data_IF_183655062740
#
_entry.id   IF_183655062740
#
_cell.length_a   1.000
_cell.length_b   1.000
_cell.length_c   1.000
_cell.angle_alpha   90.00
_cell.angle_beta   90.00
_cell.angle_gamma   90.00
#
_symmetry.space_group_name_H-M   'P 1'
#
loop_
_entity.id
_entity.type
_entity.pdbx_description
1 polymer ?
#
# COMPACT_ATOMS: atom_id res chain seq x y z
N UNK A 1 -26.11 -37.09 48.76
CA UNK A 1 -25.19 -37.48 49.69
C UNK A 1 -23.88 -37.52 49.30
N UNK A 2 -22.73 -37.29 50.18
CA UNK A 2 -21.55 -36.39 49.87
C UNK A 2 -19.98 -36.76 49.27
N UNK A 3 -19.63 -35.79 49.31
CA UNK A 3 -18.07 -35.40 49.63
C UNK A 3 -16.93 -36.24 49.50
N UNK A 4 -16.06 -35.62 48.92
CA UNK A 4 -14.86 -35.37 49.40
C UNK A 4 -13.99 -34.29 48.25
N UNK A 5 -13.78 -33.02 48.77
CA UNK A 5 -12.37 -32.70 49.03
C UNK A 5 -11.58 -32.40 49.94
N UNK A 6 -9.91 -32.74 50.54
CA UNK A 6 -9.33 -31.60 50.12
C UNK A 6 -8.33 -31.53 49.68
N UNK A 7 -7.13 -30.50 50.40
CA UNK A 7 -7.54 -29.21 50.56
C UNK A 7 -5.63 -28.33 49.84
N UNK A 8 -6.39 -27.03 49.75
CA UNK A 8 -5.02 -25.90 49.95
C UNK A 8 -3.89 -26.48 50.40
N UNK A 9 -2.87 -25.43 49.78
CA UNK A 9 -2.07 -24.46 50.47
C UNK A 9 -1.48 -23.46 49.43
N UNK A 10 -1.88 -22.20 49.95
CA UNK A 10 -1.38 -21.09 49.46
C UNK A 10 -0.06 -20.50 50.07
N UNK A 11 1.05 -20.10 49.78
CA UNK A 11 1.64 -19.14 50.41
C UNK A 11 1.89 -17.77 49.60
N UNK A 12 1.31 -16.67 50.00
CA UNK A 12 1.35 -14.89 49.55
C UNK A 12 2.65 -14.33 49.36
N UNK A 13 2.99 -13.72 48.97
CA UNK A 13 3.47 -12.70 49.08
C UNK A 13 5.30 -12.65 49.86
N UNK A 14 6.06 -11.72 48.96
CA UNK A 14 6.68 -10.34 49.80
C UNK A 14 7.61 -9.97 49.26
N UNK A 15 7.71 -8.54 48.70
CA UNK A 15 8.85 -7.47 48.39
C UNK A 15 9.77 -7.27 47.63
N UNK A 16 10.06 -6.63 47.30
CA UNK A 16 11.51 -5.98 46.71
C UNK A 16 12.57 -5.36 47.69
N UNK A 17 13.40 -5.20 47.68
CA UNK A 17 14.16 -3.54 47.63
C UNK A 17 14.70 -3.10 46.60
N UNK A 18 14.08 -1.34 46.63
CA UNK A 18 14.96 -0.45 46.06
C UNK A 18 17.18 -0.27 46.53
N UNK A 19 17.54 0.20 45.68
CA UNK A 19 19.00 0.83 46.02
C UNK A 19 19.67 1.30 44.86
N UNK A 20 19.37 2.64 44.73
CA UNK A 20 20.45 3.45 44.48
C UNK A 20 21.89 2.77 44.05
N UNK A 21 22.70 3.40 42.57
CA UNK A 21 23.89 3.43 42.81
C UNK A 21 24.06 4.19 41.65
N UNK A 22 25.20 5.80 41.64
CA UNK A 22 25.24 6.64 41.34
C UNK A 22 27.00 6.40 40.66
N UNK A 23 27.15 7.08 39.42
CA UNK A 23 28.72 6.94 38.78
C UNK A 23 28.85 5.60 37.87
N UNK A 24 29.46 6.01 36.80
CA UNK A 24 30.64 7.40 36.21
C UNK A 24 30.47 7.42 34.80
N UNK A 25 30.77 8.74 34.32
CA UNK A 25 30.91 9.26 32.71
C UNK A 25 31.77 8.04 32.39
N UNK A 26 31.90 7.33 31.17
CA UNK A 26 32.74 7.38 30.10
C UNK A 26 32.34 7.61 28.84
N UNK A 27 33.16 8.84 28.13
CA UNK A 27 32.75 9.31 26.75
C UNK A 27 34.10 8.61 26.36
N UNK A 28 33.93 7.79 25.51
CA UNK A 28 34.81 7.48 24.24
C UNK A 28 34.26 6.57 23.13
N UNK A 29 33.67 7.08 22.05
CA UNK A 29 33.98 6.58 20.21
C UNK A 29 32.71 5.65 19.95
N UNK A 30 32.06 6.35 19.48
CA UNK A 30 31.27 5.58 18.46
C UNK A 30 31.52 7.39 17.28
N UNK A 31 32.47 7.26 16.32
CA UNK A 31 32.37 7.47 15.21
C UNK A 31 30.88 7.40 14.57
N UNK A 32 29.85 7.95 14.44
CA UNK A 32 28.92 7.10 13.01
C UNK A 32 28.80 8.71 12.15
N UNK A 33 29.31 7.68 11.28
CA UNK A 33 29.47 8.43 9.53
C UNK A 33 28.73 9.20 9.78
N UNK A 34 27.98 10.27 9.22
CA UNK A 34 27.29 11.70 8.74
C UNK A 34 26.90 11.48 7.07
N UNK A 35 26.97 9.55 6.83
CA UNK A 35 27.06 10.00 5.15
C UNK A 35 25.84 8.97 5.26
N UNK A 36 24.79 8.40 5.46
CA UNK A 36 23.47 7.52 5.35
C UNK A 36 22.18 8.36 5.53
N UNK A 37 21.77 9.54 5.09
CA UNK A 37 20.47 10.07 5.32
C UNK A 37 20.44 10.71 3.85
N UNK A 38 20.43 10.11 2.85
CA UNK A 38 20.19 11.22 1.52
C UNK A 38 19.60 9.74 0.54
N UNK A 39 18.42 9.60 1.02
CA UNK A 39 17.59 8.80 0.55
C UNK A 39 15.33 9.59 0.92
N UNK A 40 15.24 9.49 -0.49
CA UNK A 40 13.86 10.20 0.44
C UNK A 40 13.61 11.97 -0.19
N UNK A 41 13.86 12.64 -1.18
CA UNK A 41 13.50 13.95 -1.27
C UNK A 41 13.97 14.50 -2.91
N UNK A 42 13.86 13.21 -3.56
CA UNK A 42 13.01 13.13 -4.81
C UNK A 42 11.70 13.35 -5.58
N UNK A 43 10.72 13.24 -4.84
CA UNK A 43 9.11 13.30 -5.20
C UNK A 43 8.17 14.51 -5.17
N UNK A 44 9.32 15.63 -4.40
CA UNK A 44 8.08 16.65 -4.20
C UNK A 44 8.29 17.38 -5.90
N UNK A 45 9.26 17.79 -6.81
CA UNK A 45 9.32 18.39 -7.61
C UNK A 45 8.23 17.59 -8.81
N UNK A 46 8.41 16.32 -8.64
CA UNK A 46 7.22 15.69 -9.82
C UNK A 46 5.71 15.57 -9.53
N UNK A 47 5.47 16.04 -7.72
CA UNK A 47 3.73 16.02 -7.53
C UNK A 47 3.72 17.54 -8.25
N UNK A 48 4.30 18.80 -8.03
CA UNK A 48 4.04 19.65 -8.59
C UNK A 48 3.99 20.10 -9.54
N UNK A 49 4.57 19.19 -10.50
CA UNK A 49 4.68 19.32 -12.14
C UNK A 49 3.43 18.63 -12.80
N UNK A 50 2.87 17.39 -11.87
CA UNK A 50 1.61 16.81 -12.34
C UNK A 50 0.49 17.51 -12.09
N UNK A 51 0.28 18.56 -11.08
CA UNK A 51 -0.50 19.11 -10.58
C UNK A 51 -0.56 21.08 -11.55
N UNK A 52 0.30 21.13 -11.95
CA UNK A 52 0.51 22.28 -12.99
C UNK A 52 -0.08 21.46 -14.65
N UNK A 53 0.04 20.73 -14.74
CA UNK A 53 -0.61 20.02 -15.92
C UNK A 53 -2.03 19.56 -15.51
N UNK A 54 -2.77 20.21 -14.61
CA UNK A 54 -4.00 19.90 -14.23
C UNK A 54 -4.90 21.21 -14.45
N UNK A 55 -4.12 22.09 -14.62
CA UNK A 55 -4.51 23.69 -14.80
C UNK A 55 -4.70 23.86 -16.29
N UNK A 56 -3.67 23.47 -17.12
CA UNK A 56 -4.04 23.77 -18.51
C UNK A 56 -4.18 22.51 -19.02
N UNK A 57 -5.25 22.96 -19.99
CA UNK A 57 -6.26 22.91 -21.00
C UNK A 57 -7.69 22.09 -21.30
N UNK A 58 -8.27 23.44 -21.56
CA UNK A 58 -9.57 23.03 -22.13
C UNK A 58 -10.93 22.71 -21.59
N UNK A 59 -11.45 23.44 -20.56
CA UNK A 59 -12.92 23.31 -19.80
C UNK A 59 -13.11 24.65 -19.56
N UNK A 60 -14.53 25.27 -20.06
CA UNK A 60 -15.03 26.27 -18.92
C UNK A 60 -15.44 26.74 -17.71
N UNK A 61 -14.98 25.26 -16.82
CA UNK A 61 -15.52 25.68 -15.19
C UNK A 61 -13.97 25.36 -14.63
N UNK A 62 -12.77 25.76 -14.93
CA UNK A 62 -11.72 25.73 -13.82
C UNK A 62 -12.55 26.16 -11.94
N UNK A 63 -12.64 25.23 -11.86
CA UNK A 63 -12.92 25.04 -10.44
C UNK A 63 -11.33 25.34 -10.28
N UNK A 64 -11.25 25.97 -9.06
CA UNK A 64 -9.69 26.57 -8.51
C UNK A 64 -9.29 25.35 -7.57
N UNK A 65 -8.38 24.91 -7.59
CA UNK A 65 -7.40 23.41 -6.84
C UNK A 65 -6.05 23.92 -6.37
N UNK A 66 -6.06 23.87 -5.09
CA UNK A 66 -5.18 24.01 -4.00
C UNK A 66 -3.87 23.77 -5.07
N UNK A 67 -2.97 24.70 -4.77
CA UNK A 67 -1.66 24.85 -5.57
C UNK A 67 -0.52 25.13 -4.47
N UNK A 68 0.50 24.56 -5.28
CA UNK A 68 2.18 25.20 -4.15
C UNK A 68 2.20 25.78 -3.98
N UNK A 69 2.67 26.84 -2.81
CA UNK A 69 2.43 28.10 -2.70
C UNK A 69 1.46 28.77 -2.39
N UNK A 70 0.46 28.38 -2.32
CA UNK A 70 -1.31 28.97 -1.43
C UNK A 70 -0.53 29.14 -0.14
N UNK A 71 -1.20 30.45 0.79
CA UNK A 71 -1.22 30.33 2.02
C UNK A 71 -2.74 29.62 2.60
N UNK A 72 -2.73 29.66 3.93
CA UNK A 72 -3.69 28.98 4.59
C UNK A 72 -5.06 29.42 4.16
N UNK A 73 -5.16 30.89 3.51
CA UNK A 73 -6.70 31.01 3.68
C UNK A 73 -7.24 31.24 1.95
N UNK A 74 -6.29 31.11 0.77
CA UNK A 74 -6.18 30.50 -0.40
C UNK A 74 -6.21 29.25 -0.58
N UNK A 75 -5.81 28.20 0.46
CA UNK A 75 -6.22 26.52 0.78
C UNK A 75 -6.97 26.26 0.92
N UNK A 76 -7.60 26.74 2.04
CA UNK A 76 -9.11 26.95 2.68
C UNK A 76 -9.98 27.15 1.70
N UNK A 77 -9.90 28.60 1.01
CA UNK A 77 -11.16 28.85 -0.08
C UNK A 77 -11.51 27.61 -0.85
N UNK A 78 -10.12 27.16 -1.82
CA UNK A 78 -10.19 26.42 -2.66
C UNK A 78 -10.62 24.86 -2.55
N UNK A 79 -10.52 24.43 -1.34
CA UNK A 79 -10.95 23.06 -0.66
C UNK A 79 -12.51 23.29 -0.11
N UNK A 80 -13.02 24.47 -0.10
CA UNK A 80 -14.71 24.72 0.29
C UNK A 80 -15.09 24.98 -1.08
N UNK A 81 -14.78 24.90 -2.43
CA UNK A 81 -14.81 25.00 -3.45
C UNK A 81 -15.39 23.81 -4.15
N UNK A 82 -14.13 22.87 -3.96
CA UNK A 82 -14.30 22.05 -4.11
C UNK A 82 -14.96 21.06 -3.39
N UNK A 83 -15.39 21.06 -2.24
CA UNK A 83 -16.29 20.26 -1.14
C UNK A 83 -18.01 20.36 -1.74
N UNK A 84 -18.34 21.87 -2.12
CA UNK A 84 -19.64 22.11 -2.54
C UNK A 84 -19.87 21.70 -3.76
N UNK A 85 -18.87 21.62 -4.85
CA UNK A 85 -18.62 20.49 -6.13
C UNK A 85 -18.93 18.74 -6.00
N UNK A 86 -18.47 18.62 -5.33
CA UNK A 86 -18.57 16.56 -4.58
C UNK A 86 -19.78 16.69 -4.00
N UNK A 87 -20.10 17.54 -3.18
CA UNK A 87 -21.52 17.75 -2.28
C UNK A 87 -23.01 17.92 -3.15
N UNK A 88 -22.62 18.32 -4.34
CA UNK A 88 -23.79 18.41 -5.37
C UNK A 88 -23.80 17.06 -6.59
N UNK A 89 -22.95 16.20 -5.72
CA UNK A 89 -23.10 15.13 -6.63
C UNK A 89 -23.00 14.61 -8.23
N UNK A 90 -22.08 15.42 -8.41
CA UNK A 90 -21.38 15.85 -9.42
C UNK A 90 -20.41 15.26 -9.62
N UNK A 91 -19.81 14.01 -10.71
CA UNK A 91 -18.47 12.97 -10.78
C UNK A 91 -17.67 14.26 -11.14
N UNK A 92 -16.25 14.14 -10.10
CA UNK A 92 -15.30 15.13 -10.16
C UNK A 92 -14.41 14.52 -11.59
N UNK A 93 -15.12 15.30 -12.90
CA UNK A 93 -14.70 14.55 -14.23
C UNK A 93 -13.34 15.46 -14.08
N UNK A 94 -12.53 15.11 -13.64
CA UNK A 94 -11.24 15.78 -14.12
C UNK A 94 -10.37 14.50 -14.91
N UNK A 95 -11.09 15.21 -16.57
CA UNK A 95 -10.75 14.57 -18.00
C UNK A 95 -8.93 14.67 -17.48
N UNK A 96 -8.24 13.89 -16.48
CA UNK A 96 -6.79 13.80 -16.50
C UNK A 96 -6.12 13.30 -18.08
N UNK A 97 -5.78 14.17 -19.13
CA UNK A 97 -4.86 13.35 -20.02
C UNK A 97 -3.59 12.44 -19.16
N UNK A 98 -3.77 11.94 -18.21
CA UNK A 98 -3.26 11.16 -17.73
C UNK A 98 -3.29 10.07 -18.21
N UNK A 99 -2.05 9.31 -19.34
CA UNK A 99 -2.09 8.22 -19.86
C UNK A 99 -2.39 7.09 -19.31
N UNK A 100 -3.55 6.26 -19.51
CA UNK A 100 -4.01 5.24 -18.95
C UNK A 100 -3.21 4.73 -17.59
N UNK A 101 -3.36 4.82 -16.94
CA UNK A 101 -2.75 4.21 -15.25
C UNK A 101 -3.19 2.88 -15.07
N UNK A 102 -3.37 1.97 -15.76
CA UNK A 102 -3.98 0.37 -16.37
C UNK A 102 -3.48 0.22 -14.61
N UNK A 103 -4.67 0.18 -13.85
CA UNK A 103 -4.11 -1.21 -12.49
C UNK A 103 -3.23 -2.34 -12.86
N UNK A 104 -1.65 -2.40 -12.21
CA UNK A 104 -1.02 -3.77 -12.32
C UNK A 104 -1.96 -4.33 -12.20
N UNK A 105 -1.88 -5.50 -13.40
CA UNK A 105 -2.91 -6.41 -13.55
C UNK A 105 -2.28 -7.76 -13.10
N UNK A 106 -3.35 -8.75 -12.47
CA UNK A 106 -2.72 -9.83 -11.60
C UNK A 106 -2.20 -10.53 -12.26
N UNK A 107 -2.19 -10.60 -13.47
CA UNK A 107 -1.11 -10.90 -14.51
C UNK A 107 -0.10 -10.22 -14.45
N UNK A 108 0.11 -8.98 -14.65
CA UNK A 108 1.76 -8.22 -14.35
C UNK A 108 2.08 -8.43 -12.77
N UNK A 109 1.69 -8.61 -11.74
CA UNK A 109 1.57 -8.79 -10.55
C UNK A 109 2.54 -10.14 -10.11
N UNK A 110 1.46 -11.47 -11.28
CA UNK A 110 1.99 -12.85 -11.14
C UNK A 110 3.40 -12.81 -12.00
N UNK A 111 3.71 -12.34 -12.96
CA UNK A 111 4.68 -12.36 -13.86
C UNK A 111 5.91 -11.76 -13.12
N UNK A 112 6.16 -10.92 -12.36
CA UNK A 112 7.52 -10.62 -11.35
C UNK A 112 7.76 -11.58 -10.44
N UNK A 113 7.14 -12.49 -9.77
CA UNK A 113 6.92 -13.39 -9.09
C UNK A 113 7.21 -14.58 -9.92
N UNK A 114 7.04 -15.18 -10.85
CA UNK A 114 7.49 -16.42 -11.78
C UNK A 114 9.01 -16.51 -12.31
N UNK A 115 9.32 -18.13 -11.77
CA UNK A 115 10.21 -18.15 -12.66
C UNK A 115 10.59 -18.27 -13.92
N UNK A 116 11.73 -18.30 -14.51
CA UNK A 116 11.82 -17.76 -16.18
C UNK A 116 11.20 -18.74 -16.91
N UNK A 117 11.15 -20.01 -16.71
CA UNK A 117 10.64 -21.70 -17.17
C UNK A 117 8.98 -21.20 -16.54
N UNK A 118 8.49 -20.80 -16.14
CA UNK A 118 7.23 -20.54 -15.30
C UNK A 118 6.36 -19.60 -16.38
N UNK A 119 7.45 -18.12 -17.00
CA UNK A 119 7.01 -16.88 -17.76
C UNK A 119 7.34 -17.78 -18.76
N UNK A 120 7.83 -18.67 -19.71
CA UNK A 120 8.10 -18.83 -20.87
C UNK A 120 7.40 -20.00 -21.38
N UNK A 121 6.70 -20.72 -20.33
CA UNK A 121 5.88 -21.77 -20.53
C UNK A 121 4.15 -21.02 -20.35
N UNK A 122 4.06 -20.04 -20.01
CA UNK A 122 3.01 -19.27 -19.68
C UNK A 122 2.54 -18.22 -21.15
N UNK A 123 3.62 -17.59 -21.39
CA UNK A 123 3.15 -16.99 -22.60
C UNK A 123 3.24 -17.98 -23.77
N UNK A 124 3.83 -18.78 -24.10
CA UNK A 124 3.57 -19.71 -25.18
C UNK A 124 1.81 -19.91 -24.90
N UNK A 125 1.99 -20.59 -23.69
CA UNK A 125 0.22 -20.93 -23.65
C UNK A 125 -0.69 -20.05 -23.79
N UNK A 126 -0.27 -18.92 -23.20
CA UNK A 126 -1.21 -17.81 -23.98
C UNK A 126 -1.57 -17.00 -24.98
N UNK A 127 -0.32 -17.42 -25.70
CA UNK A 127 0.05 -17.45 -27.38
C UNK A 127 -0.43 -18.32 -27.88
N UNK A 128 -1.10 -19.40 -27.48
CA UNK A 128 -1.83 -20.68 -27.84
C UNK A 128 -1.10 -21.50 -29.03
N UNK A 129 0.63 -21.39 -28.68
CA UNK A 129 1.94 -22.18 -29.28
C UNK A 129 2.09 -22.99 -28.60
N UNK A 130 1.94 -23.53 -27.32
CA UNK A 130 2.27 -24.40 -25.84
C UNK A 130 1.16 -25.86 -26.48
N UNK A 131 1.57 -27.11 -27.25
CA UNK A 131 1.13 -27.98 -27.18
C UNK A 131 0.45 -28.51 -26.02
N UNK A 132 -0.83 -28.15 -25.90
CA UNK A 132 -0.83 -29.01 -24.29
C UNK A 132 -1.42 -30.80 -24.39
N UNK A 133 -1.44 -31.61 -24.00
CA UNK A 133 -2.00 -33.02 -24.02
C UNK A 133 -3.15 -33.14 -23.97
N UNK A 134 -3.85 -33.84 -24.42
CA UNK A 134 -4.92 -34.67 -24.02
C UNK A 134 -4.87 -35.06 -22.61
N UNK A 135 -6.35 -34.51 -22.06
CA UNK A 135 -6.13 -35.32 -20.24
C UNK A 135 -7.03 -35.41 -20.29
N UNK A 136 -7.25 -37.27 -19.64
CA UNK A 136 -8.64 -37.60 -19.51
C UNK A 136 -8.92 -37.70 -18.09
N UNK A 137 -9.92 -36.58 -17.31
CA UNK A 137 -10.45 -36.54 -16.16
C UNK A 137 -10.58 -37.59 -15.39
N UNK A 138 -11.39 -38.69 -15.84
CA UNK A 138 -11.89 -39.70 -15.03
C UNK A 138 -10.67 -41.12 -14.90
N UNK A 139 -9.46 -41.45 -15.79
CA UNK A 139 -8.63 -41.67 -15.77
C UNK A 139 -7.76 -41.34 -14.92
N UNK A 140 -7.13 -40.29 -14.81
CA UNK A 140 -5.95 -39.43 -14.70
C UNK A 140 -6.41 -38.94 -13.66
N UNK A 141 -6.21 -39.98 -12.51
CA UNK A 141 -6.57 -39.89 -11.06
C UNK A 141 -5.05 -40.31 -10.36
N UNK A 142 -5.00 -39.84 -9.26
CA UNK A 142 -4.15 -40.13 -8.58
C UNK A 142 -4.18 -39.82 -6.69
N UNK A 143 -3.79 -41.02 -6.10
CA UNK A 143 -4.32 -39.90 -4.57
C UNK A 143 -3.64 -39.17 -3.77
N UNK A 144 -4.53 -38.27 -3.22
CA UNK A 144 -3.76 -36.99 -2.65
C UNK A 144 -3.84 -37.50 -0.65
N UNK A 145 -2.36 -36.56 -0.21
CA UNK A 145 -2.15 -37.10 1.07
C UNK A 145 -2.92 -35.56 1.42
N UNK A 146 -3.40 -36.08 2.55
CA UNK A 146 -4.28 -34.67 3.45
C UNK A 146 -3.42 -33.29 3.58
N UNK A 147 -1.99 -33.33 3.93
CA UNK A 147 -1.12 -32.50 3.98
C UNK A 147 -0.81 -31.72 2.74
N UNK A 148 -1.01 -32.20 1.64
CA UNK A 148 -1.05 -31.48 0.03
C UNK A 148 -2.12 -31.44 -0.26
N UNK A 149 -3.24 -31.34 0.28
CA UNK A 149 -4.55 -31.50 -0.58
C UNK A 149 -4.36 -29.89 -0.93
N UNK A 150 -4.56 -28.57 -0.12
CA UNK A 150 -4.55 -27.38 -0.29
C UNK A 150 -3.78 -27.09 -1.79
N UNK A 151 -2.74 -27.56 -1.58
CA UNK A 151 -1.42 -27.04 -2.90
C UNK A 151 -2.19 -28.09 -4.26
N UNK A 152 -2.49 -29.29 -4.18
CA UNK A 152 -3.20 -30.07 -5.08
C UNK A 152 -4.71 -29.25 -5.26
N UNK A 153 -5.33 -28.64 -4.89
CA UNK A 153 -6.63 -28.04 -5.13
C UNK A 153 -6.15 -26.65 -5.89
N UNK A 154 -5.60 -25.87 -5.29
CA UNK A 154 -5.06 -24.74 -6.40
C UNK A 154 -4.66 -25.45 -7.83
N UNK A 155 -3.53 -26.24 -7.50
CA UNK A 155 -3.47 -26.61 -8.87
C UNK A 155 -4.55 -27.38 -10.10
N UNK A 156 -5.40 -27.69 -9.15
CA UNK A 156 -6.56 -28.45 -9.85
C UNK A 156 -7.15 -27.22 -10.45
N UNK A 157 -7.77 -25.92 -9.69
CA UNK A 157 -8.07 -24.58 -10.13
C UNK A 157 -7.24 -24.43 -11.10
N UNK A 158 -5.94 -24.06 -11.32
CA UNK A 158 -5.37 -24.11 -12.78
C UNK A 158 -5.55 -24.94 -13.89
N UNK A 159 -5.51 -26.21 -13.86
CA UNK A 159 -5.76 -26.75 -14.78
C UNK A 159 -7.47 -26.53 -15.52
N UNK A 160 -7.71 -26.42 -14.77
CA UNK A 160 -9.48 -26.23 -15.05
C UNK A 160 -8.84 -24.72 -16.39
N UNK A 161 -8.54 -23.66 -15.66
CA UNK A 161 -8.01 -22.90 -16.94
C UNK A 161 -7.44 -22.85 -18.08
N UNK A 162 -6.13 -24.13 -17.51
CA UNK A 162 -5.26 -24.28 -18.50
C UNK A 162 -6.10 -25.10 -20.00
N UNK A 163 -6.80 -25.88 -19.48
CA UNK A 163 -7.43 -26.88 -20.13
C UNK A 163 -9.02 -26.39 -20.73
N UNK A 164 -9.60 -25.53 -20.14
CA UNK A 164 -10.65 -24.42 -20.13
C UNK A 164 -11.82 -25.65 -20.03
N UNK A 165 -11.40 -26.49 -18.80
CA UNK A 165 -12.35 -27.37 -18.09
C UNK A 165 -13.07 -27.03 -17.01
N UNK A 166 -14.11 -27.70 -16.36
CA UNK A 166 -15.02 -27.01 -14.68
C UNK A 166 -14.41 -28.89 -14.51
N UNK A 167 -14.23 -28.29 -12.84
CA UNK A 167 -14.14 -29.90 -12.19
C UNK A 167 -12.95 -30.41 -11.97
N UNK A 168 -11.24 -30.03 -12.40
CA UNK A 168 -10.94 -30.45 -12.18
C UNK A 168 -10.30 -30.65 -10.83
N UNK A 169 -9.58 -31.95 -9.83
CA UNK A 169 -9.90 -32.68 -8.53
C UNK A 169 -8.37 -32.45 -8.52
N UNK A 170 -8.29 -32.41 -6.90
CA UNK A 170 -6.60 -32.40 -6.65
C UNK A 170 -5.79 -33.79 -6.90
N UNK A 171 -6.89 -34.77 -7.10
CA UNK A 171 -6.14 -36.01 -8.00
C UNK A 171 -5.72 -35.94 -9.28
N UNK A 172 -6.38 -35.23 -10.00
CA UNK A 172 -6.10 -35.17 -11.53
C UNK A 172 -4.54 -34.41 -11.61
N UNK A 173 -4.40 -33.40 -10.55
CA UNK A 173 -3.38 -32.25 -10.40
C UNK A 173 -2.67 -33.53 -10.09
N UNK A 174 -2.61 -34.62 -8.82
CA UNK A 174 -1.32 -35.64 -8.29
C UNK A 174 -0.80 -36.45 -9.44
N UNK A 175 -1.76 -36.72 -9.87
CA UNK A 175 -1.60 -37.72 -11.36
C UNK A 175 -0.99 -36.88 -12.34
N UNK A 176 -1.13 -36.00 -12.53
CA UNK A 176 -0.28 -34.37 -13.60
C UNK A 176 1.18 -34.42 -13.56
N UNK A 177 0.92 -34.37 -11.91
CA UNK A 177 2.25 -33.72 -11.61
C UNK A 177 3.63 -35.03 -11.66
N UNK A 178 3.11 -36.30 -11.51
CA UNK A 178 3.79 -37.31 -11.69
C UNK A 178 4.35 -38.08 -13.30
N UNK A 179 3.06 -38.31 -13.72
CA UNK A 179 2.77 -37.82 -15.41
C UNK A 179 3.51 -37.22 -16.47
N UNK A 180 2.98 -36.00 -16.06
CA UNK A 180 3.23 -34.48 -16.89
C UNK A 180 4.13 -33.72 -16.30
N UNK A 181 5.25 -33.58 -15.44
CA UNK A 181 6.57 -33.21 -14.71
C UNK A 181 6.89 -31.81 -15.05
N UNK A 182 6.59 -31.76 -16.62
CA UNK A 182 7.00 -31.07 -17.82
C UNK A 182 5.74 -29.77 -18.11
N UNK A 183 4.88 -29.89 -17.18
CA UNK A 183 3.82 -28.87 -17.51
C UNK A 183 3.56 -28.03 -15.92
N UNK A 184 4.37 -28.72 -14.99
CA UNK A 184 4.40 -28.04 -14.09
C UNK A 184 4.64 -26.24 -13.66
N UNK A 185 5.70 -26.05 -14.33
CA UNK A 185 6.00 -24.62 -14.31
C UNK A 185 4.67 -23.46 -14.79
N UNK A 186 3.97 -24.43 -16.14
CA UNK A 186 2.82 -23.88 -16.24
C UNK A 186 1.69 -23.75 -15.19
N UNK A 187 1.45 -25.04 -14.66
CA UNK A 187 0.09 -25.28 -13.96
C UNK A 187 0.97 -23.87 -12.59
N UNK A 188 1.99 -23.66 -11.90
CA UNK A 188 2.38 -23.06 -11.09
C UNK A 188 1.95 -21.57 -11.80
N UNK A 189 2.75 -21.30 -12.77
CA UNK A 189 2.21 -19.84 -13.27
C UNK A 189 1.39 -19.67 -13.14
N UNK A 190 -0.30 -19.98 -13.79
CA UNK A 190 -1.07 -20.00 -13.60
C UNK A 190 -1.99 -19.85 -12.09
N UNK A 191 -1.38 -20.75 -11.56
CA UNK A 191 -1.60 -20.84 -10.07
C UNK A 191 -1.36 -19.22 -9.39
N UNK A 192 -0.20 -18.82 -9.72
CA UNK A 192 0.47 -18.00 -8.68
C UNK A 192 -0.75 -16.75 -9.56
N UNK A 193 -1.26 -16.69 -10.70
CA UNK A 193 -1.90 -15.59 -11.33
C UNK A 193 -2.89 -15.55 -10.69
N UNK A 194 -3.95 -16.56 -10.55
CA UNK A 194 -4.63 -16.98 -9.29
C UNK A 194 -4.81 -16.43 -8.01
N UNK A 195 -3.91 -16.81 -7.16
CA UNK A 195 -3.27 -15.70 -6.31
C UNK A 195 -3.14 -14.48 -5.94
N UNK A 196 -2.73 -13.62 -7.45
CA UNK A 196 -2.60 -12.27 -7.51
C UNK A 196 -3.83 -11.86 -7.61
N UNK A 197 -5.01 -12.60 -8.44
CA UNK A 197 -6.07 -12.34 -8.12
C UNK A 197 -6.91 -12.27 -7.07
N UNK A 198 -6.84 -13.11 -6.51
CA UNK A 198 -7.77 -13.42 -5.31
C UNK A 198 -7.09 -12.03 -3.88
N UNK A 199 -5.45 -11.88 -4.15
CA UNK A 199 -4.72 -11.01 -3.59
C UNK A 199 -4.98 -9.65 -3.60
N UNK A 200 -5.62 -9.36 -4.93
CA UNK A 200 -5.68 -8.07 -5.62
C UNK A 200 -7.24 -7.67 -4.80
N UNK A 201 -8.43 -8.83 -5.01
CA UNK A 201 -9.81 -8.73 -4.83
C UNK A 201 -9.78 -8.41 -3.59
N UNK A 202 -9.07 -9.07 -2.63
CA UNK A 202 -9.07 -8.80 -1.09
C UNK A 202 -8.32 -7.96 -0.26
N UNK A 203 -7.03 -7.34 -1.15
CA UNK A 203 -6.20 -6.38 -0.38
C UNK A 203 -6.21 -4.73 -1.18
N UNK A 204 -6.62 -4.57 -2.52
CA UNK A 204 -6.57 -3.22 -3.31
C UNK A 204 -8.36 -3.39 -2.98
N UNK A 205 -8.37 -1.94 -2.19
CA UNK A 205 -10.02 -1.33 -2.23
C UNK A 205 -10.27 -0.86 -3.63
N UNK A 206 -9.32 -0.40 -4.27
CA UNK A 206 -9.32 0.32 -5.70
C UNK A 206 -9.67 -1.04 -6.84
N UNK A 207 -9.30 -2.36 -6.36
CA UNK A 207 -9.36 -3.55 -7.24
C UNK A 207 -11.19 -3.82 -8.11
N UNK A 208 -11.97 -2.97 -7.51
CA UNK A 208 -13.64 -2.70 -7.68
C UNK A 208 -14.25 -1.47 -7.83
N UNK A 209 -13.19 -0.71 -8.33
CA UNK A 209 -13.62 0.55 -8.49
C UNK A 209 -13.54 1.07 -10.46
N UNK A 210 -14.34 1.82 -10.98
CA UNK A 210 -13.96 1.90 -12.36
C UNK A 210 -12.79 2.75 -12.81
N UNK A 211 -12.31 2.79 -13.73
CA UNK A 211 -10.74 3.77 -13.87
C UNK A 211 -11.53 5.11 -13.57
N UNK A 212 -12.65 5.71 -13.90
CA UNK A 212 -12.68 6.91 -13.68
C UNK A 212 -12.61 7.00 -12.12
N UNK A 213 -13.36 6.28 -11.09
CA UNK A 213 -12.96 6.21 -9.85
C UNK A 213 -11.97 6.29 -9.03
N UNK A 214 -11.20 5.78 -10.35
CA UNK A 214 -9.36 5.05 -9.47
C UNK A 214 -8.99 6.32 -10.15
N UNK A 215 -8.88 7.36 -11.23
CA UNK A 215 -8.71 8.46 -11.38
C UNK A 215 -9.10 9.87 -10.49
N UNK A 216 -10.34 9.64 -10.01
CA UNK A 216 -10.39 10.69 -8.94
C UNK A 216 -9.89 10.13 -8.03
N UNK A 217 -9.91 8.80 -7.37
CA UNK A 217 -9.05 8.78 -6.07
C UNK A 217 -7.78 9.23 -5.89
N UNK A 218 -7.08 8.87 -7.15
CA UNK A 218 -6.07 9.55 -7.39
C UNK A 218 -5.75 11.12 -7.51
N UNK A 219 -6.46 11.81 -7.94
CA UNK A 219 -6.83 13.32 -7.94
C UNK A 219 -6.86 13.59 -6.39
N UNK A 220 -7.57 13.26 -5.81
CA UNK A 220 -8.39 13.69 -4.35
C UNK A 220 -7.00 13.44 -3.84
N UNK A 221 -6.24 12.50 -3.39
CA UNK A 221 -5.16 12.11 -2.95
C UNK A 221 -3.96 12.66 -3.36
N UNK A 222 -3.95 13.21 -4.76
CA UNK A 222 -2.88 14.64 -5.21
C UNK A 222 -3.00 15.94 -4.13
N UNK A 223 -4.30 16.18 -4.43
CA UNK A 223 -4.81 17.24 -3.82
C UNK A 223 -4.57 17.30 -2.29
N UNK A 224 -4.89 16.41 -1.76
CA UNK A 224 -4.47 16.24 -0.27
C UNK A 224 -3.02 16.45 0.28
N UNK A 225 -2.15 15.91 -1.04
CA UNK A 225 -0.47 16.10 -0.45
C UNK A 225 -0.26 17.66 -0.35
N UNK A 226 -0.80 18.38 -1.60
CA UNK A 226 -0.59 19.93 -1.53
C UNK A 226 -1.11 20.70 -0.60
N UNK A 227 -2.13 20.18 0.00
CA UNK A 227 -2.77 21.01 1.33
C UNK A 227 -1.82 20.78 2.46
N UNK A 228 -1.37 19.04 2.43
CA UNK A 228 -0.56 19.21 3.30
C UNK A 228 0.51 19.44 3.97
N UNK A 229 1.52 19.75 2.61
CA UNK A 229 2.58 20.60 2.40
C UNK A 229 2.40 21.98 2.45
N UNK A 230 1.47 22.92 1.98
CA UNK A 230 1.02 24.14 2.53
C UNK A 230 0.50 24.61 3.69
N UNK A 231 -0.34 23.20 4.59
CA UNK A 231 -0.50 23.25 6.12
C UNK A 231 0.79 23.79 6.84
N UNK A 232 2.27 22.55 6.29
CA UNK A 232 2.82 22.58 7.36
C UNK A 232 4.25 23.33 6.98
N UNK A 233 4.09 24.43 5.61
CA UNK A 233 5.02 25.31 5.66
C UNK A 233 4.51 26.67 6.09
N UNK A 234 3.02 26.50 6.13
CA UNK A 234 2.41 28.02 6.85
C UNK A 234 2.56 27.87 8.09
N UNK A 235 2.56 26.67 8.90
CA UNK A 235 2.76 26.61 10.25
C UNK A 235 3.84 27.17 10.28
N UNK A 236 4.98 26.53 9.98
CA UNK A 236 6.13 26.72 10.01
C UNK A 236 6.25 27.79 9.90
N UNK A 237 6.25 28.71 8.87
CA UNK A 237 6.58 30.45 8.57
C UNK A 237 6.09 31.06 10.35
N UNK A 238 4.24 30.61 10.34
CA UNK A 238 3.89 31.32 11.29
C UNK A 238 4.37 30.84 13.01
N UNK A 239 5.14 29.80 13.05
CA UNK A 239 6.14 29.60 14.18
C UNK A 239 7.38 30.76 14.47
N UNK A 240 7.85 30.92 13.42
CA UNK A 240 9.30 32.01 13.52
C UNK A 240 8.35 32.84 13.43
N UNK A 241 7.40 33.61 13.14
CA UNK A 241 6.65 34.94 13.80
C UNK A 241 6.42 35.07 14.81
N UNK A 242 6.00 34.06 15.26
CA UNK A 242 5.73 34.53 17.07
C UNK A 242 7.06 33.99 17.85
N UNK A 243 7.92 33.33 17.37
CA UNK A 243 9.22 33.60 17.86
C UNK A 243 9.91 35.07 18.07
N UNK A 244 9.43 35.65 16.73
CA UNK A 244 10.34 36.73 16.34
C UNK A 244 9.39 37.52 17.47
N UNK A 245 7.95 37.65 17.38
CA UNK A 245 7.39 38.48 18.54
C UNK A 245 7.87 38.22 19.74
N UNK A 246 8.03 37.02 20.59
CA UNK A 246 8.20 36.70 21.68
C UNK A 246 9.63 37.30 21.93
N UNK A 247 10.46 37.06 20.92
CA UNK A 247 11.81 37.87 21.44
C UNK A 247 11.98 39.20 21.39
N UNK A 248 11.12 39.69 20.85
CA UNK A 248 11.21 41.53 20.39
C UNK A 248 10.14 41.69 22.02
N UNK A 249 9.35 41.26 22.32
CA UNK A 249 8.30 41.67 23.79
C UNK A 249 9.55 41.10 24.60
N UNK A 250 10.48 40.55 24.68
CA UNK A 250 11.22 40.07 25.75
C UNK A 250 12.06 41.30 26.34
N UNK A 251 12.92 41.66 25.09
CA UNK A 251 13.75 43.07 24.77
C UNK A 251 12.60 44.33 25.46
N UNK A 252 11.24 44.49 24.87
CA UNK A 252 10.47 45.44 26.12
C UNK A 252 10.39 45.80 27.13
N UNK A 253 10.01 44.24 27.99
CA UNK A 253 10.11 43.91 29.30
C UNK A 253 10.87 44.13 30.02
N UNK A 254 12.32 43.87 29.26
CA UNK A 254 13.58 44.22 30.32
C UNK A 254 13.73 45.38 30.10
N UNK A 255 13.54 46.37 29.20
CA UNK A 255 13.59 47.77 29.60
C UNK A 255 12.42 48.34 30.64
N UNK A 256 11.67 48.16 30.32
CA UNK A 256 10.57 48.36 31.30
C UNK A 256 10.78 48.43 32.35
N UNK A 257 11.30 47.25 33.04
CA UNK A 257 12.13 46.99 34.19
C UNK A 257 13.12 47.49 34.83
N UNK A 258 14.27 48.36 34.01
CA UNK A 258 14.94 48.76 33.91
C UNK A 258 14.35 50.55 34.58
N UNK A 259 13.54 50.83 33.81
CA UNK A 259 12.57 51.90 33.98
C UNK A 259 11.85 51.95 35.19
N UNK A 260 11.85 51.35 35.96
CA UNK A 260 11.15 51.28 37.35
C UNK A 260 9.35 51.57 37.92
N UNK A 261 8.87 51.19 36.34
CA UNK A 261 7.40 51.10 36.42
C UNK A 261 7.13 49.95 37.00
#
# INVERSE_FOLDING_TARGET
MPAKTPEIHSWNQISAPSNYSLFTLDTKGISTSMDEMAHDFHDSENIHDQLAQLTCDEFPFLVPVPTAGDDLEATAHKLSDLVQIISSGRPFALTTGQASTSKPSAEAFAKERMLATELVQYERWKGRIYPLPAFDWATNIRPVPEEALKTFSQRAAAMDIIWHHQGATPENAAWLSVNHSDLLPLVKAVTKVLSAKVHLEKYNPLSRLSETQIAEAKTLQLINAVVGENVERERARLRRVIECINQSRAVLRARLKVLGT
#
